data_IF_145771305727
#
_entry.id   IF_145771305727
#
_cell.length_a   1.000
_cell.length_b   1.000
_cell.length_c   1.000
_cell.angle_alpha   90.00
_cell.angle_beta   90.00
_cell.angle_gamma   90.00
#
_symmetry.space_group_name_H-M   'P 1'
#
loop_
_entity.id
_entity.type
_entity.pdbx_description
1 polymer ?
#
# COMPACT_ATOMS: atom_id res chain seq x y z
N UNK A 1 12.26 -1.99 9.17
CA UNK A 1 11.24 -2.67 8.34
C UNK A 1 12.08 -3.99 7.73
N UNK A 2 13.14 -4.36 7.80
CA UNK A 2 13.34 -5.79 7.96
C UNK A 2 12.68 -7.36 8.42
N UNK A 3 12.22 -6.93 9.62
CA UNK A 3 11.63 -7.66 10.33
C UNK A 3 10.10 -8.39 9.15
N UNK A 4 9.66 -7.45 8.32
CA UNK A 4 8.08 -8.32 7.48
C UNK A 4 9.07 -9.07 6.86
N UNK A 5 10.16 -8.80 6.19
CA UNK A 5 11.05 -9.96 5.16
C UNK A 5 11.61 -11.38 5.46
N UNK A 6 11.60 -11.53 7.29
CA UNK A 6 12.25 -12.41 7.90
C UNK A 6 11.16 -13.16 8.40
N UNK A 7 9.46 -12.81 8.44
CA UNK A 7 8.87 -13.57 8.48
C UNK A 7 7.81 -14.67 7.31
N UNK A 8 6.94 -15.39 7.08
CA UNK A 8 6.79 -16.02 5.90
C UNK A 8 6.23 -15.40 4.93
N UNK A 9 5.65 -14.37 4.91
CA UNK A 9 5.31 -13.44 3.76
C UNK A 9 6.66 -12.87 2.82
N UNK A 10 7.57 -12.52 3.49
CA UNK A 10 9.03 -11.73 2.92
C UNK A 10 9.31 -13.51 2.24
N UNK A 11 9.15 -14.63 2.84
CA UNK A 11 9.66 -16.10 1.92
C UNK A 11 8.78 -16.07 0.87
N UNK A 12 7.86 -16.09 1.02
CA UNK A 12 6.89 -16.03 -0.16
C UNK A 12 7.72 -15.30 -1.54
N UNK A 13 7.73 -13.72 -1.24
CA UNK A 13 8.13 -12.68 -2.49
C UNK A 13 9.13 -13.34 -3.20
N UNK A 14 10.23 -14.05 -2.87
CA UNK A 14 11.37 -14.85 -3.41
C UNK A 14 10.73 -16.05 -4.50
N UNK A 15 9.78 -16.66 -4.10
CA UNK A 15 9.39 -17.61 -4.80
C UNK A 15 8.57 -17.43 -5.93
N UNK A 16 7.49 -16.38 -5.50
CA UNK A 16 6.52 -15.52 -6.62
C UNK A 16 7.71 -15.07 -7.66
N UNK A 17 8.52 -14.74 -7.63
CA UNK A 17 9.86 -13.81 -8.08
C UNK A 17 10.58 -15.14 -9.22
N UNK A 18 10.90 -16.37 -8.56
CA UNK A 18 11.85 -17.22 -9.21
C UNK A 18 10.52 -18.37 -10.36
N UNK A 19 9.32 -18.04 -9.54
CA UNK A 19 7.86 -18.88 -10.87
C UNK A 19 8.54 -18.41 -12.06
N UNK A 20 8.65 -16.48 -11.75
CA UNK A 20 8.37 -15.85 -12.90
C UNK A 20 9.63 -15.77 -13.77
N UNK A 21 10.76 -15.68 -13.11
CA UNK A 21 11.76 -16.07 -13.52
C UNK A 21 12.08 -17.34 -14.26
N UNK A 22 11.47 -18.19 -13.89
CA UNK A 22 11.47 -19.60 -14.31
C UNK A 22 10.62 -19.51 -16.03
N UNK A 23 9.55 -19.42 -16.01
CA UNK A 23 8.43 -18.42 -16.83
C UNK A 23 9.27 -17.97 -17.90
N UNK A 24 9.91 -16.84 -17.82
CA UNK A 24 10.83 -15.98 -18.86
C UNK A 24 12.07 -17.00 -19.30
N UNK A 25 12.06 -18.21 -18.84
CA UNK A 25 13.53 -19.01 -19.19
C UNK A 25 14.65 -18.36 -18.58
N UNK A 26 14.72 -17.62 -17.52
CA UNK A 26 15.97 -17.01 -16.88
C UNK A 26 16.54 -17.68 -15.65
N UNK A 27 16.53 -18.97 -16.26
CA UNK A 27 17.04 -19.90 -14.95
C UNK A 27 18.04 -19.16 -14.14
N UNK A 28 19.40 -18.83 -14.67
CA UNK A 28 20.73 -18.44 -13.81
C UNK A 28 19.89 -17.37 -12.83
N UNK A 29 19.13 -16.17 -13.02
CA UNK A 29 18.81 -15.21 -11.96
C UNK A 29 18.06 -16.21 -11.00
N UNK A 30 16.64 -17.27 -11.26
CA UNK A 30 16.02 -17.76 -10.77
C UNK A 30 16.78 -18.72 -9.57
N UNK A 31 17.95 -19.45 -10.27
CA UNK A 31 18.95 -20.21 -8.98
C UNK A 31 19.40 -19.23 -8.60
N UNK A 32 20.23 -18.43 -8.86
CA UNK A 32 20.76 -17.45 -7.21
C UNK A 32 19.83 -16.64 -6.68
N UNK A 33 17.97 -16.41 -6.81
CA UNK A 33 17.18 -15.93 -5.73
C UNK A 33 16.87 -16.80 -5.03
N UNK A 34 16.81 -18.04 -5.52
CA UNK A 34 16.51 -19.64 -4.62
C UNK A 34 17.71 -20.16 -3.98
N UNK A 35 18.89 -19.81 -4.12
CA UNK A 35 19.95 -20.17 -3.22
C UNK A 35 20.69 -19.14 -2.70
N UNK A 36 19.70 -17.47 -2.48
CA UNK A 36 19.86 -16.62 -1.82
C UNK A 36 18.87 -16.97 -0.67
N UNK A 37 17.68 -17.26 -1.17
CA UNK A 37 16.71 -17.64 0.23
C UNK A 37 17.15 -18.67 0.83
N UNK A 38 17.85 -19.99 0.22
CA UNK A 38 18.33 -21.09 1.06
C UNK A 38 19.62 -20.32 2.16
N UNK A 39 20.65 -19.64 1.97
CA UNK A 39 21.43 -19.17 2.16
C UNK A 39 21.12 -18.40 3.95
N UNK A 40 20.26 -17.43 3.12
CA UNK A 40 19.42 -16.97 4.17
C UNK A 40 18.55 -17.72 5.69
N UNK A 41 17.83 -19.12 4.92
CA UNK A 41 17.49 -19.22 6.30
C UNK A 41 18.46 -20.22 6.94
N UNK A 42 19.42 -20.49 5.88
CA UNK A 42 20.50 -21.50 6.84
C UNK A 42 20.93 -20.59 7.72
N UNK A 43 21.31 -19.33 7.41
CA UNK A 43 22.02 -18.41 8.32
C UNK A 43 21.63 -18.10 9.58
N UNK A 44 20.09 -17.92 9.44
CA UNK A 44 19.12 -17.96 10.10
C UNK A 44 18.84 -19.07 11.13
N UNK A 45 19.19 -20.46 10.50
CA UNK A 45 19.00 -21.53 11.51
C UNK A 45 20.17 -21.43 12.49
N UNK A 46 21.51 -21.50 11.74
CA UNK A 46 22.82 -21.46 12.30
C UNK A 46 22.58 -20.57 13.71
N UNK A 47 22.49 -19.19 12.95
CA UNK A 47 22.26 -18.77 13.97
C UNK A 47 21.34 -18.93 15.61
N UNK A 48 20.34 -19.25 15.08
CA UNK A 48 19.39 -19.89 16.28
C UNK A 48 20.00 -21.11 16.56
N UNK A 49 20.44 -21.86 16.20
CA UNK A 49 21.22 -23.48 16.57
C UNK A 49 22.58 -22.89 17.91
N UNK A 50 22.91 -21.52 17.83
CA UNK A 50 24.17 -20.96 18.29
C UNK A 50 24.03 -20.64 20.03
N UNK A 51 22.53 -19.95 19.89
CA UNK A 51 21.99 -19.10 20.78
C UNK A 51 21.20 -19.50 21.42
N UNK A 52 20.02 -19.97 21.25
CA UNK A 52 19.28 -20.71 21.56
C UNK A 52 17.80 -21.81 20.66
N UNK A 53 18.13 -22.85 20.57
CA UNK A 53 17.51 -23.55 19.77
C UNK A 53 15.77 -23.56 20.40
N UNK A 54 15.71 -24.06 21.94
CA UNK A 54 14.72 -24.18 22.33
C UNK A 54 13.96 -22.98 22.73
N UNK A 55 14.50 -22.16 22.70
CA UNK A 55 13.78 -20.86 23.15
C UNK A 55 13.00 -20.43 21.52
N UNK A 56 14.08 -20.84 20.34
CA UNK A 56 13.53 -20.54 19.17
C UNK A 56 12.51 -21.85 18.65
N UNK A 57 12.51 -22.98 18.72
CA UNK A 57 11.33 -23.53 18.33
C UNK A 57 10.48 -23.08 19.18
N UNK A 58 10.67 -22.58 20.28
CA UNK A 58 8.87 -22.08 21.28
C UNK A 58 8.44 -20.66 20.99
N UNK A 59 9.46 -20.02 20.27
CA UNK A 59 8.65 -18.85 19.38
C UNK A 59 7.88 -19.23 18.56
N UNK A 60 8.93 -20.15 17.73
CA UNK A 60 8.06 -20.50 16.27
C UNK A 60 6.80 -21.53 16.50
N UNK A 61 6.49 -21.79 17.34
CA UNK A 61 5.56 -22.86 17.92
C UNK A 61 4.39 -21.94 18.43
N UNK A 62 4.71 -20.87 19.55
CA UNK A 62 4.21 -19.48 19.85
C UNK A 62 3.49 -18.97 18.62
N UNK A 63 4.20 -18.41 17.46
CA UNK A 63 4.39 -18.24 16.51
C UNK A 63 3.01 -18.43 15.21
N UNK A 64 3.02 -19.92 15.23
CA UNK A 64 2.02 -20.67 14.39
C UNK A 64 0.89 -20.96 15.24
N UNK A 65 0.57 -20.99 16.08
CA UNK A 65 -0.36 -20.97 17.33
C UNK A 65 -1.13 -19.73 17.87
N UNK A 66 -0.61 -18.43 17.34
CA UNK A 66 -1.52 -17.26 17.54
C UNK A 66 -2.88 -17.68 16.01
N UNK A 67 -3.77 -16.98 16.50
CA UNK A 67 -5.04 -17.39 16.17
C UNK A 67 -5.01 -16.53 14.85
N UNK A 68 -4.46 -17.45 13.81
CA UNK A 68 -4.20 -16.96 12.21
C UNK A 68 -5.74 -17.50 11.15
N UNK A 69 -6.79 -17.30 11.58
CA UNK A 69 -8.40 -17.93 11.22
C UNK A 69 -8.36 -16.74 9.96
N UNK A 70 -8.69 -17.17 9.30
CA UNK A 70 -8.81 -17.04 7.53
C UNK A 70 -10.45 -16.43 7.65
N UNK A 71 -10.44 -14.86 7.92
CA UNK A 71 -11.96 -14.69 7.89
C UNK A 71 -11.95 -13.50 6.45
N UNK A 72 -12.50 -13.52 6.30
CA UNK A 72 -13.44 -12.18 5.32
C UNK A 72 -13.38 -10.88 5.66
N UNK A 73 -13.43 -10.49 6.52
CA UNK A 73 -13.53 -9.70 7.60
C UNK A 73 -11.75 -8.98 7.46
N UNK A 74 -10.82 -9.77 7.73
CA UNK A 74 -9.69 -9.32 7.52
C UNK A 74 -9.44 -9.05 6.10
N UNK A 75 -9.94 -9.87 5.22
CA UNK A 75 -9.48 -8.61 3.99
C UNK A 75 -10.10 -7.35 3.68
N UNK A 76 -11.31 -7.29 4.11
CA UNK A 76 -11.95 -5.71 4.45
C UNK A 76 -10.68 -5.10 5.15
N UNK A 77 -10.74 -5.85 6.75
CA UNK A 77 -9.26 -4.69 7.35
C UNK A 77 -8.35 -4.64 6.81
N UNK A 78 -7.63 -5.36 5.50
CA UNK A 78 -6.57 -5.25 4.83
C UNK A 78 -6.91 -3.42 4.26
N UNK A 79 -7.69 -3.72 3.57
CA UNK A 79 -8.42 -2.80 2.47
C UNK A 79 -8.50 -1.87 2.90
N UNK A 80 -9.47 -1.58 3.93
CA UNK A 80 -9.58 -0.48 4.35
C UNK A 80 -9.09 -0.11 5.53
N UNK A 81 -8.75 -0.37 6.71
CA UNK A 81 -7.79 0.12 7.13
C UNK A 81 -6.37 -0.08 7.15
N UNK A 82 -5.50 1.06 6.11
CA UNK A 82 -3.79 0.98 6.12
C UNK A 82 -3.72 1.47 7.85
N UNK A 83 -2.79 0.60 7.99
CA UNK A 83 -1.86 0.83 9.71
C UNK A 83 -0.59 0.94 9.37
N UNK A 84 0.29 1.36 10.26
CA UNK A 84 1.24 1.45 10.54
C UNK A 84 1.86 1.81 11.86
N UNK A 85 1.33 2.26 12.87
CA UNK A 85 1.23 2.74 13.85
C UNK A 85 -0.28 2.63 14.46
N UNK A 86 -0.89 3.38 13.76
CA UNK A 86 -2.85 3.38 14.11
C UNK A 86 -3.26 3.28 12.77
N UNK A 87 -4.84 2.75 12.77
CA UNK A 87 -5.38 2.92 11.80
C UNK A 87 -5.37 4.75 10.96
N UNK A 88 -4.99 4.66 9.78
CA UNK A 88 -4.97 6.41 9.31
C UNK A 88 -5.75 5.70 7.84
N UNK A 89 -6.58 7.32 7.29
CA UNK A 89 -7.14 7.11 6.28
C UNK A 89 -6.63 7.08 5.04
N UNK A 90 -6.39 6.43 4.27
CA UNK A 90 -5.28 7.00 2.93
C UNK A 90 -6.11 7.21 1.46
N UNK A 91 -6.36 7.60 1.03
CA UNK A 91 -6.82 8.15 -0.13
C UNK A 91 -6.13 6.63 -1.18
N UNK A 92 -4.71 7.30 -1.28
CA UNK A 92 -3.56 7.01 -2.37
C UNK A 92 -3.89 5.37 -2.18
N UNK A 93 -3.92 4.41 -0.82
CA UNK A 93 -3.88 3.39 -0.32
C UNK A 93 -5.05 2.78 -1.31
N UNK A 94 -6.26 3.16 -0.75
CA UNK A 94 -7.68 2.83 -1.49
C UNK A 94 -7.42 2.86 -2.75
N UNK A 95 -7.29 4.20 -3.82
CA UNK A 95 -7.35 4.04 -5.15
C UNK A 95 -6.56 2.93 -5.57
N UNK A 96 -5.14 2.44 -4.55
CA UNK A 96 -4.35 1.35 -5.34
C UNK A 96 -5.64 -0.30 -5.29
N UNK A 97 -5.40 0.23 -4.60
CA UNK A 97 -6.93 -1.57 -4.62
C UNK A 97 -8.03 -1.51 -5.57
N UNK A 98 -8.34 -0.20 -5.75
CA UNK A 98 -9.70 0.34 -6.78
C UNK A 98 -9.41 -0.02 -7.73
N UNK A 99 -7.83 0.77 -8.15
CA UNK A 99 -7.43 0.27 -9.48
C UNK A 99 -6.98 -1.35 -9.56
N UNK A 100 -6.69 -1.64 -8.69
CA UNK A 100 -6.27 -3.17 -8.82
C UNK A 100 -8.06 -3.94 -9.03
N UNK A 101 -8.71 -3.95 -8.83
CA UNK A 101 -10.06 -4.51 -9.02
C UNK A 101 -10.32 -4.30 -10.17
N UNK A 102 -10.70 -2.54 -10.58
CA UNK A 102 -10.19 -2.27 -11.74
C UNK A 102 -9.78 -2.76 -12.83
N UNK A 103 -8.81 -2.94 -12.92
CA UNK A 103 -7.30 -3.51 -14.18
C UNK A 103 -6.65 -4.57 -14.05
N UNK A 104 -6.58 -5.33 -12.51
CA UNK A 104 -5.53 -6.50 -12.30
C UNK A 104 -6.06 -7.44 -13.52
N UNK A 105 -7.09 -7.45 -13.07
CA UNK A 105 -7.90 -9.09 -13.78
C UNK A 105 -8.58 -8.20 -15.33
N UNK A 106 -8.30 -7.16 -15.96
CA UNK A 106 -8.75 -6.90 -17.29
C UNK A 106 -7.32 -7.33 -18.49
N UNK A 107 -6.27 -7.31 -17.86
CA UNK A 107 -4.84 -7.17 -18.59
C UNK A 107 -4.68 -8.62 -19.44
N UNK A 108 -4.76 -8.49 -20.55
CA UNK A 108 -4.07 -9.39 -20.98
C UNK A 108 -2.60 -9.78 -21.23
N UNK A 109 -1.70 -8.59 -21.41
CA UNK A 109 -0.34 -8.61 -21.25
C UNK A 109 0.33 -9.32 -20.60
N UNK A 110 1.87 -9.47 -20.57
CA UNK A 110 2.44 -10.10 -19.58
C UNK A 110 2.74 -9.21 -18.57
N UNK A 111 2.92 -8.23 -18.27
CA UNK A 111 3.03 -7.20 -17.28
C UNK A 111 2.11 -7.18 -16.52
N UNK A 112 0.66 -6.92 -17.17
CA UNK A 112 -0.21 -6.94 -16.31
C UNK A 112 -0.39 -8.45 -15.23
N UNK A 113 -0.57 -9.31 -15.54
CA UNK A 113 -0.16 -10.72 -15.40
C UNK A 113 0.43 -11.02 -14.46
N UNK A 114 2.05 -10.54 -14.46
CA UNK A 114 2.75 -10.28 -13.63
C UNK A 114 2.55 -9.23 -12.11
N UNK A 115 1.71 -8.05 -12.16
CA UNK A 115 1.52 -7.28 -11.69
C UNK A 115 0.07 -8.18 -10.66
N UNK A 116 -0.87 -8.57 -11.16
CA UNK A 116 -2.08 -9.12 -10.84
C UNK A 116 -1.60 -10.34 -9.97
N UNK A 117 -1.02 -11.72 -10.36
CA UNK A 117 -1.03 -12.59 -9.78
C UNK A 117 -0.06 -12.54 -8.51
N UNK A 118 0.93 -11.31 -8.65
CA UNK A 118 1.92 -11.00 -7.72
C UNK A 118 1.20 -10.33 -6.56
N UNK A 119 0.24 -9.76 -6.77
CA UNK A 119 -0.67 -8.88 -5.89
C UNK A 119 -1.40 -9.85 -5.23
N UNK A 120 -2.06 -10.49 -6.23
CA UNK A 120 -3.30 -11.55 -5.54
C UNK A 120 -2.78 -12.57 -4.51
N UNK A 121 -1.48 -13.21 -5.03
CA UNK A 121 -0.67 -13.98 -4.10
C UNK A 121 0.08 -13.35 -2.76
N UNK A 122 0.38 -12.18 -2.67
CA UNK A 122 0.45 -11.11 -1.68
C UNK A 122 -0.40 -11.31 -0.70
N UNK A 123 -1.44 -10.72 -1.00
CA UNK A 123 -3.18 -10.71 -0.36
C UNK A 123 -3.48 -12.10 0.15
N UNK A 124 -3.04 -13.57 -0.59
CA UNK A 124 -3.47 -14.40 -0.19
C UNK A 124 -2.62 -14.70 1.42
N UNK A 125 -1.45 -14.59 0.82
CA UNK A 125 -0.18 -14.68 1.78
C UNK A 125 -0.97 -13.91 3.29
N UNK A 126 -1.05 -12.82 3.30
CA UNK A 126 -1.27 -11.89 3.94
C UNK A 126 -2.74 -12.63 4.90
N UNK A 127 -3.54 -12.83 3.82
CA UNK A 127 -4.81 -13.58 4.45
C UNK A 127 -5.16 -14.89 5.39
N UNK A 128 -3.68 -15.76 5.07
CA UNK A 128 -3.08 -16.79 5.47
C UNK A 128 -2.22 -16.59 6.63
N UNK A 129 -2.04 -15.43 6.72
CA UNK A 129 -0.74 -15.27 8.02
C UNK A 129 -1.57 -13.93 8.55
N UNK A 130 -1.72 -13.39 8.49
CA UNK A 130 -3.07 -12.10 9.80
C UNK A 130 -3.86 -13.17 10.05
N UNK A 131 -4.05 -13.01 11.36
CA UNK A 131 -5.57 -12.81 11.85
C UNK A 131 -6.17 -11.88 11.85
N UNK A 132 -7.16 -11.89 12.61
CA UNK A 132 -8.81 -10.63 13.17
C UNK A 132 -7.91 -9.96 13.84
N UNK A 133 -6.86 -10.25 15.28
CA UNK A 133 -6.30 -9.67 15.95
C UNK A 133 -4.44 -9.47 15.76
N UNK A 134 -3.94 -10.21 15.18
CA UNK A 134 -2.81 -10.39 14.39
C UNK A 134 -2.59 -9.89 12.67
N UNK A 135 -2.74 -8.63 12.69
CA UNK A 135 -2.83 -8.22 11.30
C UNK A 135 -1.85 -7.01 11.54
N UNK A 136 -0.48 -7.39 11.25
CA UNK A 136 0.43 -6.36 11.99
C UNK A 136 0.82 -5.60 10.31
N UNK A 137 0.68 -4.33 10.40
CA UNK A 137 1.21 -3.39 9.25
C UNK A 137 2.41 -4.27 8.20
N UNK A 138 3.05 -4.32 8.50
CA UNK A 138 4.59 -5.22 8.06
C UNK A 138 4.10 -6.11 6.94
N UNK A 139 3.02 -6.39 7.01
CA UNK A 139 2.32 -7.88 6.17
C UNK A 139 2.01 -7.36 4.85
N UNK A 140 1.88 -6.24 4.82
CA UNK A 140 1.30 -5.40 3.94
C UNK A 140 1.93 -4.48 2.79
N UNK A 141 3.73 -4.30 3.09
CA UNK A 141 4.17 -3.76 2.65
C UNK A 141 5.21 -4.22 1.29
N UNK A 142 5.28 -5.65 1.40
CA UNK A 142 4.90 -6.49 -0.63
C UNK A 142 4.09 -5.95 -1.28
N UNK A 143 3.16 -5.61 -0.60
CA UNK A 143 2.42 -5.96 -1.37
C UNK A 143 1.99 -4.23 -2.39
N UNK A 144 2.62 -3.07 -0.98
CA UNK A 144 2.66 -1.18 -1.57
C UNK A 144 3.05 -1.06 -2.83
N UNK A 145 4.14 -1.85 -3.36
CA UNK A 145 4.65 -1.59 -5.11
C UNK A 145 3.86 -2.06 -6.30
N UNK A 146 3.36 -2.91 -5.78
CA UNK A 146 2.53 -3.25 -6.72
C UNK A 146 1.11 -2.80 -7.11
N UNK A 147 0.08 -2.29 -5.64
CA UNK A 147 -0.76 -1.53 -5.77
C UNK A 147 -0.40 0.31 -5.91
N UNK A 148 0.83 0.30 -6.22
CA UNK A 148 0.99 1.55 -6.69
C UNK A 148 1.68 1.57 -8.04
N UNK A 149 1.82 0.26 -8.62
CA UNK A 149 1.80 0.03 -10.08
C UNK A 149 0.31 0.61 -11.03
N UNK A 150 -0.48 -0.32 -10.05
CA UNK A 150 -1.79 -0.26 -10.41
C UNK A 150 -2.33 1.24 -10.42
N UNK A 151 -2.01 2.01 -9.30
CA UNK A 151 -2.85 3.26 -9.41
C UNK A 151 -2.27 4.19 -10.42
N UNK A 152 -1.02 3.97 -10.66
CA UNK A 152 -0.20 4.71 -11.65
C UNK A 152 -0.64 4.88 -12.86
N UNK A 153 -1.32 3.19 -13.38
CA UNK A 153 -2.35 2.98 -14.94
C UNK A 153 -3.45 3.23 -14.66
N UNK A 154 -3.95 3.17 -13.51
CA UNK A 154 -5.42 3.86 -13.33
C UNK A 154 -5.09 5.28 -13.88
N UNK A 155 -4.53 6.21 -13.09
CA UNK A 155 -3.95 7.92 -13.80
C UNK A 155 -3.36 7.87 -14.96
N UNK A 156 -2.67 6.97 -15.70
CA UNK A 156 -2.94 7.14 -16.51
C UNK A 156 -3.84 6.54 -18.12
N UNK A 157 -4.89 6.28 -17.63
CA UNK A 157 -5.84 5.69 -18.31
C UNK A 157 -7.03 7.10 -18.25
N UNK A 158 -7.07 7.37 -17.34
CA UNK A 158 -7.99 8.63 -16.63
C UNK A 158 -7.65 9.88 -17.60
N UNK A 159 -6.08 9.87 -17.69
CA UNK A 159 -5.17 11.02 -18.54
C UNK A 159 -5.55 10.70 -20.01
N UNK A 160 -5.84 9.51 -20.77
CA UNK A 160 -6.03 9.35 -21.77
C UNK A 160 -7.55 9.23 -22.43
N UNK A 161 -8.30 8.79 -21.29
CA UNK A 161 -9.91 8.39 -21.71
C UNK A 161 -10.76 8.88 -20.31
N UNK A 162 -11.02 9.96 -19.42
CA UNK A 162 -11.17 10.80 -18.79
C UNK A 162 -12.67 10.26 -18.85
N UNK A 163 -12.95 9.39 -17.89
CA UNK A 163 -14.56 8.65 -17.76
C UNK A 163 -15.44 9.60 -16.86
N UNK A 164 -16.70 9.46 -16.33
CA UNK A 164 -16.72 10.75 -15.54
C UNK A 164 -16.60 9.61 -14.14
N UNK A 165 -16.94 8.67 -14.27
CA UNK A 165 -17.37 7.39 -13.15
C UNK A 165 -15.66 7.35 -12.37
N UNK A 166 -14.70 7.18 -13.32
CA UNK A 166 -13.32 7.15 -12.92
C UNK A 166 -12.33 8.52 -12.16
N UNK A 167 -13.48 9.56 -12.76
CA UNK A 167 -12.73 10.94 -12.47
C UNK A 167 -13.14 11.49 -10.74
N UNK A 168 -14.40 10.78 -10.79
CA UNK A 168 -15.46 11.16 -9.54
C UNK A 168 -14.58 10.80 -8.67
N UNK A 169 -14.40 8.72 -8.76
CA UNK A 169 -13.89 8.53 -7.93
C UNK A 169 -12.32 8.58 -7.82
N UNK A 170 -11.09 9.50 -8.52
CA UNK A 170 -10.02 9.70 -8.31
C UNK A 170 -10.17 11.13 -6.95
N UNK A 171 -11.09 11.64 -7.65
CA UNK A 171 -11.29 13.35 -6.85
C UNK A 171 -11.73 13.05 -5.38
N UNK A 172 -12.21 11.92 -4.93
CA UNK A 172 -12.55 11.66 -3.87
C UNK A 172 -11.70 11.01 -3.20
N UNK A 173 -10.95 10.25 -3.47
CA UNK A 173 -9.99 9.24 -3.34
C UNK A 173 -8.90 10.11 -2.56
N UNK A 174 -8.22 11.28 -4.11
CA UNK A 174 -7.17 11.93 -3.83
C UNK A 174 -7.38 13.00 -2.52
N UNK A 175 -8.18 13.31 -2.79
CA UNK A 175 -8.76 14.57 -1.27
C UNK A 175 -9.39 13.96 -0.24
N UNK A 176 -9.38 12.86 -0.12
CA UNK A 176 -10.19 12.29 1.29
C UNK A 176 -8.69 12.33 2.29
N UNK A 177 -7.59 12.65 2.00
CA UNK A 177 -6.65 12.84 3.24
C UNK A 177 -6.58 14.55 3.70
N UNK A 178 -7.11 15.10 3.04
CA UNK A 178 -7.42 16.97 3.37
C UNK A 178 -7.98 16.79 4.66
N UNK A 179 -8.44 15.88 4.98
CA UNK A 179 -9.76 15.69 6.00
C UNK A 179 -8.45 16.13 7.31
N UNK A 180 -7.72 15.21 7.46
CA UNK A 180 -6.10 15.34 8.32
C UNK A 180 -5.90 16.36 8.89
N UNK A 181 -5.73 17.17 7.39
CA UNK A 181 -5.18 19.00 7.97
C UNK A 181 -6.19 19.77 8.09
N UNK A 182 -7.35 19.61 7.64
CA UNK A 182 -8.43 20.46 8.05
C UNK A 182 -8.89 20.54 9.75
N UNK A 183 -8.83 19.15 10.01
CA UNK A 183 -8.67 19.17 11.44
C UNK A 183 -8.08 20.31 12.53
N UNK A 184 -7.11 20.82 11.99
CA UNK A 184 -6.32 21.78 12.74
C UNK A 184 -6.68 23.52 12.21
N UNK A 185 -7.33 23.58 11.29
CA UNK A 185 -7.84 24.66 9.95
C UNK A 185 -9.24 25.04 10.41
N UNK A 186 -9.90 25.88 11.55
CA UNK A 186 -11.50 26.23 11.29
C UNK A 186 -12.03 26.71 10.39
N UNK A 187 -10.87 27.26 9.54
CA UNK A 187 -11.47 27.96 7.99
C UNK A 187 -12.00 27.34 6.97
N UNK A 188 -11.18 26.05 7.02
CA UNK A 188 -10.94 25.04 5.92
C UNK A 188 -12.76 24.44 6.26
N UNK A 189 -13.09 24.17 7.48
CA UNK A 189 -14.16 23.38 8.00
C UNK A 189 -15.42 23.79 7.61
N UNK A 190 -15.36 25.07 6.61
CA UNK A 190 -17.02 25.27 5.89
C UNK A 190 -17.10 24.92 5.02
N UNK A 191 -18.20 24.22 5.17
CA UNK A 191 -19.09 23.79 4.15
C UNK A 191 -18.79 23.78 2.82
N UNK A 192 -18.91 25.30 2.79
CA UNK A 192 -19.85 25.94 1.46
C UNK A 192 -18.47 25.77 0.49
N UNK A 193 -16.86 26.28 0.98
CA UNK A 193 -15.93 26.22 -0.29
C UNK A 193 -15.33 25.02 -0.54
N UNK A 194 -15.79 24.00 0.57
CA UNK A 194 -14.90 22.44 0.07
C UNK A 194 -16.41 22.04 -1.21
N UNK A 195 -17.62 22.44 -1.04
CA UNK A 195 -18.39 22.08 -2.37
C UNK A 195 -18.41 22.70 -3.19
N UNK A 196 -17.91 24.47 -3.17
CA UNK A 196 -17.62 24.49 -4.19
C UNK A 196 -16.53 24.47 -5.07
N UNK A 197 -15.44 24.15 -4.44
CA UNK A 197 -14.25 23.37 -5.23
C UNK A 197 -14.75 21.80 -5.95
N UNK A 198 -15.34 21.18 -5.11
CA UNK A 198 -15.89 19.73 -5.64
C UNK A 198 -16.70 19.94 -7.03
N UNK A 199 -17.43 21.13 -6.88
CA UNK A 199 -18.77 21.17 -7.88
C UNK A 199 -17.29 21.66 -9.44
N UNK A 200 -16.64 22.69 -8.89
CA UNK A 200 -15.86 23.49 -10.08
C UNK A 200 -14.94 22.39 -10.60
N UNK A 201 -14.35 21.45 -9.59
CA UNK A 201 -13.46 20.33 -9.94
C UNK A 201 -14.19 18.84 -11.11
N UNK A 202 -15.44 18.65 -10.83
CA UNK A 202 -16.63 17.97 -11.71
C UNK A 202 -17.10 18.31 -12.77
N UNK A 203 -17.27 19.75 -12.47
CA UNK A 203 -17.91 19.98 -13.98
C UNK A 203 -17.33 19.94 -15.04
N UNK A 204 -16.11 20.25 -15.01
CA UNK A 204 -15.56 20.03 -16.44
C UNK A 204 -15.48 18.20 -16.95
N UNK A 205 -15.86 17.36 -15.94
CA UNK A 205 -15.81 15.81 -16.57
C UNK A 205 -17.48 15.63 -17.21
N UNK A 206 -18.46 16.53 -16.13
CA UNK A 206 -19.57 16.35 -16.55
C UNK A 206 -19.80 17.18 -18.30
N UNK A 207 -19.69 18.24 -18.19
CA UNK A 207 -19.64 19.11 -19.53
C UNK A 207 -18.83 17.66 -20.66
N UNK A 208 -17.48 17.47 -20.12
CA UNK A 208 -17.29 16.92 -21.21
C UNK A 208 -17.51 15.31 -21.93
N UNK A 209 -18.54 14.75 -20.96
CA UNK A 209 -19.33 13.46 -21.14
C UNK A 209 -20.58 14.12 -22.20
N UNK A 210 -20.89 14.98 -22.54
CA UNK A 210 -21.78 15.97 -23.38
C UNK A 210 -21.71 16.29 -24.70
N UNK A 211 -20.51 17.06 -24.24
CA UNK A 211 -19.55 17.83 -25.42
C UNK A 211 -18.80 17.06 -26.22
N UNK A 212 -17.70 16.15 -25.28
CA UNK A 212 -16.29 15.64 -25.84
C UNK A 212 -15.78 16.41 -26.58
N UNK A 213 -15.10 17.87 -26.39
CA UNK A 213 -14.72 18.77 -26.50
C UNK A 213 -13.35 18.47 -25.92
N UNK A 214 -12.01 18.65 -27.13
CA UNK A 214 -10.67 18.32 -26.85
C UNK A 214 -10.42 19.40 -25.41
N UNK A 215 -10.95 21.06 -25.95
CA UNK A 215 -10.79 22.22 -24.67
C UNK A 215 -11.01 20.90 -23.00
N UNK A 216 -12.22 20.68 -23.30
CA UNK A 216 -12.20 19.81 -21.93
C UNK A 216 -11.59 18.73 -21.30
N UNK A 217 -11.07 18.02 -22.36
CA UNK A 217 -10.20 17.11 -22.24
C UNK A 217 -9.10 17.26 -21.73
N UNK A 218 -8.13 18.55 -21.86
CA UNK A 218 -7.18 19.18 -21.33
C UNK A 218 -7.78 19.79 -19.92
N UNK A 219 -9.02 20.38 -19.82
CA UNK A 219 -8.86 21.07 -18.54
C UNK A 219 -8.95 19.93 -17.36
N UNK A 220 -9.62 18.75 -17.61
CA UNK A 220 -9.88 17.19 -17.16
C UNK A 220 -8.23 16.81 -16.88
N UNK A 221 -7.05 17.14 -17.69
CA UNK A 221 -6.13 16.61 -17.51
C UNK A 221 -5.25 17.27 -16.24
N UNK A 222 -5.54 18.47 -16.86
CA UNK A 222 -5.12 19.87 -16.15
C UNK A 222 -5.46 19.49 -14.46
N UNK A 223 -6.51 19.06 -14.46
CA UNK A 223 -6.82 18.99 -12.96
C UNK A 223 -6.82 17.87 -12.10
N UNK A 224 -6.52 16.51 -13.20
CA UNK A 224 -5.79 15.51 -12.45
C UNK A 224 -4.66 15.75 -11.95
N UNK A 225 -3.61 15.94 -12.72
CA UNK A 225 -2.44 16.62 -12.91
C UNK A 225 -2.27 17.42 -11.32
N UNK A 226 -3.03 18.48 -11.24
CA UNK A 226 -3.06 19.45 -9.78
C UNK A 226 -3.54 18.95 -8.73
N UNK A 227 -4.78 17.85 -8.80
CA UNK A 227 -5.07 17.21 -7.89
C UNK A 227 -3.74 16.21 -7.52
N UNK A 228 -3.40 15.53 -8.21
CA UNK A 228 -1.87 14.95 -8.18
C UNK A 228 -1.16 15.59 -7.22
N UNK A 229 -0.75 16.78 -7.85
CA UNK A 229 0.65 17.60 -6.81
C UNK A 229 0.26 18.03 -6.02
N UNK A 230 -1.18 18.55 -5.41
CA UNK A 230 -1.39 18.57 -4.16
C UNK A 230 -2.16 17.67 -2.81
N UNK A 231 -2.07 16.34 -3.68
CA UNK A 231 -2.36 14.63 -2.88
C UNK A 231 -1.10 14.92 -2.25
N UNK A 232 -0.18 14.72 -3.44
CA UNK A 232 1.65 14.10 -2.57
C UNK A 232 1.63 15.25 -2.05
N UNK A 233 1.74 16.85 -1.98
CA UNK A 233 2.28 17.66 -1.01
C UNK A 233 1.47 17.47 -0.04
N UNK A 234 0.48 17.22 0.32
CA UNK A 234 -0.06 16.77 1.86
C UNK A 234 -0.17 16.25 2.50
N UNK A 235 0.11 14.78 1.64
CA UNK A 235 1.04 13.24 2.32
C UNK A 235 2.32 13.65 2.85
N UNK A 236 3.32 14.35 2.33
CA UNK A 236 4.18 14.72 2.41
C UNK A 236 4.84 15.72 3.57
N UNK A 237 3.33 16.55 3.82
CA UNK A 237 3.53 17.49 5.17
C UNK A 237 2.72 16.68 5.92
N UNK A 238 1.68 15.41 6.09
CA UNK A 238 1.19 15.17 7.03
C UNK A 238 2.42 13.91 7.41
N UNK A 239 3.41 12.81 6.13
CA UNK A 239 4.46 12.33 6.96
C UNK A 239 5.26 13.25 8.02
N UNK A 240 5.65 14.81 7.17
CA UNK A 240 6.56 15.28 7.56
C UNK A 240 5.91 15.81 9.03
N UNK A 241 4.94 15.76 9.42
CA UNK A 241 4.15 16.80 10.56
C UNK A 241 3.79 15.70 11.75
N UNK A 242 3.87 14.26 11.36
CA UNK A 242 3.42 13.15 11.83
C UNK A 242 3.57 12.85 13.38
N UNK A 243 5.29 12.91 13.16
CA UNK A 243 5.86 13.09 15.04
C UNK A 243 5.46 14.25 15.52
N UNK A 244 5.13 15.30 15.70
CA UNK A 244 5.24 16.47 15.78
C UNK A 244 3.61 16.38 16.47
N UNK A 245 2.67 15.90 15.56
CA UNK A 245 1.10 15.82 16.35
C UNK A 245 0.73 14.87 17.33
N UNK A 246 1.62 14.04 17.11
CA UNK A 246 1.29 13.05 17.74
C UNK A 246 1.80 12.61 19.30
N UNK A 247 2.95 13.60 19.25
CA UNK A 247 3.96 13.66 20.55
C UNK A 247 3.39 14.81 21.29
N UNK A 248 2.52 15.64 20.44
CA UNK A 248 1.44 16.75 21.51
C UNK A 248 0.65 16.49 22.81
N UNK A 249 0.00 15.25 22.57
CA UNK A 249 -0.30 14.95 22.99
C UNK A 249 -0.12 13.52 24.00
N UNK A 250 0.61 12.86 23.78
CA UNK A 250 1.02 11.33 23.99
C UNK A 250 2.98 11.84 24.29
N UNK A 251 3.17 11.56 25.62
CA UNK A 251 4.60 11.75 26.04
C UNK A 251 4.98 10.56 25.20
N UNK A 252 5.51 10.77 23.73
CA UNK A 252 6.53 9.78 22.92
C UNK A 252 7.72 9.39 23.61
N UNK A 253 7.84 8.33 23.84
CA UNK A 253 9.49 8.05 24.10
C UNK A 253 10.27 8.83 22.90
N UNK A 254 10.84 9.35 22.95
CA UNK A 254 12.31 9.71 22.08
C UNK A 254 12.69 9.10 21.99
N UNK A 255 13.08 8.15 20.36
CA UNK A 255 14.03 6.80 20.34
C UNK A 255 15.23 6.76 21.04
N UNK A 256 15.45 6.90 22.11
CA UNK A 256 16.64 6.75 22.93
C UNK A 256 17.57 6.01 22.13
N UNK A 257 18.64 6.44 21.34
CA UNK A 257 19.39 6.08 20.59
C UNK A 257 20.52 4.77 21.67
N UNK A 258 19.99 3.65 21.48
CA UNK A 258 20.53 2.27 21.81
C UNK A 258 22.16 2.67 22.14
N UNK A 259 22.04 3.16 23.28
CA UNK A 259 24.20 3.24 23.46
C UNK A 259 24.48 1.84 23.90
N UNK A 260 24.74 1.21 22.82
CA UNK A 260 25.13 -0.08 23.73
C UNK A 260 26.81 0.07 24.10
N UNK A 261 26.83 -0.07 25.15
CA UNK A 261 27.56 -0.17 26.25
C UNK A 261 28.98 -0.99 25.59
N UNK A 262 30.06 -0.90 24.96
CA UNK A 262 31.30 -1.85 24.63
C UNK A 262 31.58 -2.41 26.40
N UNK A 263 31.84 -3.87 25.94
CA UNK A 263 31.56 -4.18 27.25
C UNK A 263 32.81 -5.40 26.43
#
# INVERSE_FOLDING_TARGET
MTAGFVKLIGLILPVIICFWLIKEKRYKASALITLSLFISIAILLFYYAKVDLIQFIHILQLQTQQERDVYLGSLWGIISKPEFYQPFRDGWYFLGFLSFFIFGFSGKTFKHKFITLNTTFILLSILFTAGLNNNFPWYRYPLLPFISMTSGWFIWDLLKRPRIATFILFVFLMLGNVEILVKNDANLRSLLPMKTILILLLTPSLLYEVWQKEFLKKTINFCIILILLTSIAINALIVLNYPNSRCADVQCAIPLKIMVSES
#
